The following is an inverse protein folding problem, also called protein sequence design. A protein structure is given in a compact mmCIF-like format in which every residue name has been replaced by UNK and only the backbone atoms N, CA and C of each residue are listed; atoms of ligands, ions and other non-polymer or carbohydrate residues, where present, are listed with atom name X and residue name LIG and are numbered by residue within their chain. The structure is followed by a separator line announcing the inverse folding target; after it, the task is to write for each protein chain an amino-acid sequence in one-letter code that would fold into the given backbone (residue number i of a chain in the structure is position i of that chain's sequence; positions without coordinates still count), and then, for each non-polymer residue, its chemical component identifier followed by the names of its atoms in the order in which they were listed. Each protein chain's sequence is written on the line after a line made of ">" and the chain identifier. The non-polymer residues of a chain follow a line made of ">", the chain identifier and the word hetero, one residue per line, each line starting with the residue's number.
data_IF_227119430723
#
_entry.id   IF_227119430723
#
_cell.length_a   1.000
_cell.length_b   1.000
_cell.length_c   1.000
_cell.angle_alpha   90.00
_cell.angle_beta   90.00
_cell.angle_gamma   90.00
#
_symmetry.space_group_name_H-M   'P 1'
#
loop_
_entity.id
_entity.type
_entity.pdbx_description
1 polymer ?
#
# COMPACT_ATOMS: atom_id res chain seq x y z
N UNK A 1 27.53 6.99 4.71
CA UNK A 1 26.79 5.95 4.45
C UNK A 1 25.35 5.79 4.03
N UNK A 2 25.94 4.85 3.15
CA UNK A 2 24.18 4.93 2.26
C UNK A 2 23.10 4.33 3.32
N UNK A 3 21.58 4.94 3.59
CA UNK A 3 20.54 4.78 4.25
C UNK A 3 19.64 3.50 3.59
N UNK A 4 19.66 2.53 3.82
CA UNK A 4 18.79 1.49 3.47
C UNK A 4 17.48 1.33 3.94
N UNK A 5 16.25 1.69 2.94
CA UNK A 5 15.27 1.52 3.75
C UNK A 5 14.64 0.25 4.07
N UNK A 6 14.24 -0.45 5.14
CA UNK A 6 13.69 -1.82 5.29
C UNK A 6 11.96 -1.75 4.03
N UNK A 7 11.02 -0.48 4.01
CA UNK A 7 10.01 -0.50 3.50
C UNK A 7 10.38 1.03 2.45
N UNK A 8 10.05 1.44 1.56
CA UNK A 8 9.45 2.15 0.40
C UNK A 8 8.26 2.21 0.62
N UNK A 9 7.62 3.70 0.84
CA UNK A 9 6.08 3.54 1.15
C UNK A 9 5.88 4.73 0.27
N UNK A 10 4.71 4.72 -0.52
CA UNK A 10 4.39 6.51 -1.13
C UNK A 10 2.89 5.62 -2.04
N UNK A 11 2.36 6.56 -2.46
CA UNK A 11 1.31 7.03 -3.00
C UNK A 11 1.51 6.48 -4.53
N UNK A 12 0.79 6.15 -5.37
CA UNK A 12 1.11 5.54 -7.14
C UNK A 12 1.98 6.66 -7.45
N UNK A 13 1.41 7.90 -7.69
CA UNK A 13 2.64 8.65 -8.43
C UNK A 13 4.00 9.04 -7.88
N UNK A 14 3.83 8.98 -6.80
CA UNK A 14 5.23 9.06 -5.93
C UNK A 14 6.00 7.32 -6.12
N UNK A 15 5.23 6.61 -6.01
CA UNK A 15 6.38 5.33 -6.83
C UNK A 15 6.53 5.14 -7.89
N UNK A 16 5.80 5.90 -9.17
CA UNK A 16 5.80 5.76 -10.22
C UNK A 16 7.27 6.59 -10.63
N UNK A 17 7.36 8.04 -9.70
CA UNK A 17 8.45 9.28 -9.87
C UNK A 17 9.55 8.45 -9.25
N UNK A 18 9.99 7.86 -8.42
CA UNK A 18 11.33 6.88 -8.02
C UNK A 18 11.24 5.85 -9.15
N UNK A 19 10.69 5.00 -9.90
CA UNK A 19 10.65 4.63 -11.39
C UNK A 19 11.76 5.59 -11.92
N UNK A 20 10.97 6.24 -12.13
CA UNK A 20 11.16 7.46 -13.67
C UNK A 20 12.67 8.10 -13.61
N UNK A 21 13.07 8.57 -11.67
CA UNK A 21 14.27 9.33 -11.22
C UNK A 21 15.31 8.41 -11.52
N UNK A 22 15.41 7.24 -11.17
CA UNK A 22 16.73 6.05 -11.72
C UNK A 22 16.66 4.53 -12.36
N UNK A 23 15.77 4.91 -13.00
CA UNK A 23 15.50 3.57 -13.92
C UNK A 23 14.60 3.80 -15.51
N UNK A 24 15.78 4.06 -16.02
CA UNK A 24 15.86 3.89 -17.55
C UNK A 24 15.40 3.00 -18.01
N UNK A 25 13.96 2.51 -18.21
CA UNK A 25 13.10 0.99 -18.65
C UNK A 25 13.13 1.77 -20.20
N UNK A 26 13.78 1.00 -21.10
CA UNK A 26 13.72 0.67 -22.37
C UNK A 26 12.03 0.03 -22.19
N UNK A 27 10.94 0.52 -22.60
CA UNK A 27 10.02 0.30 -23.13
C UNK A 27 8.55 -0.10 -21.87
N UNK A 28 8.45 0.75 -20.46
CA UNK A 28 7.60 0.50 -19.76
C UNK A 28 6.75 2.46 -20.11
N UNK A 29 5.87 2.78 -21.20
CA UNK A 29 5.49 4.04 -21.19
C UNK A 29 5.26 4.68 -19.77
N UNK A 30 4.98 5.09 -19.08
CA UNK A 30 4.83 5.91 -17.70
C UNK A 30 3.81 7.04 -18.34
N UNK A 31 2.39 6.48 -19.22
CA UNK A 31 1.73 7.85 -19.22
C UNK A 31 1.16 8.11 -17.69
N UNK A 32 0.97 9.37 -18.06
CA UNK A 32 0.41 10.19 -16.92
C UNK A 32 -1.35 10.34 -16.16
N UNK A 33 -1.90 9.24 -16.66
CA UNK A 33 -3.63 9.11 -17.61
C UNK A 33 -3.98 7.82 -16.29
N UNK A 34 -2.88 7.09 -16.29
CA UNK A 34 -3.78 5.36 -15.98
C UNK A 34 -3.75 5.45 -14.06
N UNK A 35 -4.91 6.02 -13.79
CA UNK A 35 -5.14 6.41 -12.35
C UNK A 35 -5.20 4.42 -12.12
N UNK A 36 -4.74 3.92 -11.48
CA UNK A 36 -4.76 2.17 -10.58
C UNK A 36 -5.94 2.46 -9.95
N UNK A 37 -7.01 1.95 -10.78
CA UNK A 37 -8.55 1.74 -9.93
C UNK A 37 -8.27 0.18 -9.46
N UNK A 38 -9.81 0.00 -8.38
CA UNK A 38 -10.40 -1.61 -8.38
C UNK A 38 -10.42 -2.28 -9.65
N UNK A 39 -11.07 -1.83 -10.37
CA UNK A 39 -11.71 -1.89 -11.95
C UNK A 39 -11.04 -2.31 -12.57
N UNK A 40 -9.55 -2.30 -12.89
CA UNK A 40 -8.52 -2.43 -13.67
C UNK A 40 -7.06 -3.61 -13.04
N UNK A 41 -7.56 -4.50 -13.06
CA UNK A 41 -6.57 -5.46 -12.69
C UNK A 41 -5.51 -5.51 -13.86
N UNK A 42 -4.73 -5.16 -14.88
CA UNK A 42 -4.22 -4.96 -16.11
C UNK A 42 -3.45 -3.86 -15.31
N UNK A 43 -3.73 -2.82 -14.98
CA UNK A 43 -3.05 -1.23 -14.18
C UNK A 43 -2.40 -1.92 -12.94
N UNK A 44 -3.21 -2.83 -12.22
CA UNK A 44 -2.54 -2.86 -10.50
C UNK A 44 -1.75 -4.17 -11.34
N UNK A 45 -1.45 -5.04 -11.99
CA UNK A 45 -0.48 -5.82 -12.07
C UNK A 45 0.86 -5.26 -12.90
N UNK A 46 0.91 -4.16 -14.07
CA UNK A 46 2.02 -3.38 -14.70
C UNK A 46 2.38 -2.60 -13.08
N UNK A 47 1.88 -1.61 -12.20
CA UNK A 47 2.04 -1.54 -11.27
C UNK A 47 2.76 -2.58 -10.45
N UNK A 48 2.44 -3.09 -9.79
CA UNK A 48 3.05 -4.07 -9.41
C UNK A 48 4.71 -4.94 -9.86
N UNK A 49 4.82 -4.89 -10.92
CA UNK A 49 6.07 -5.67 -11.74
C UNK A 49 6.90 -4.02 -11.44
N UNK A 50 6.41 -2.87 -11.71
CA UNK A 50 7.51 -1.52 -11.64
C UNK A 50 7.57 -1.79 -10.40
N UNK A 51 6.97 -1.91 -9.12
CA UNK A 51 7.37 -2.05 -7.80
C UNK A 51 8.60 -3.33 -7.05
N UNK A 52 8.01 -4.19 -8.32
CA UNK A 52 8.89 -5.36 -7.72
C UNK A 52 10.60 -4.97 -8.56
N UNK A 53 10.82 -4.56 -9.69
CA UNK A 53 11.67 -4.24 -10.00
C UNK A 53 12.24 -2.83 -9.01
N UNK A 54 11.84 -2.28 -8.56
CA UNK A 54 12.28 -0.90 -7.38
C UNK A 54 12.31 -1.75 -6.32
N UNK A 55 11.74 -2.80 -5.65
CA UNK A 55 12.05 -3.75 -4.15
C UNK A 55 13.35 -4.45 -4.70
N UNK A 56 13.88 -5.32 -5.86
CA UNK A 56 14.39 -6.10 -6.09
C UNK A 56 16.20 -5.06 -6.31
N UNK A 57 15.86 -4.10 -6.56
CA UNK A 57 17.18 -3.15 -7.13
C UNK A 57 17.63 -2.21 -5.30
N UNK A 58 16.74 -2.53 -4.55
CA UNK A 58 16.44 -1.40 -3.37
C UNK A 58 16.91 -2.31 -2.46
N UNK A 59 16.50 -3.65 -2.29
CA UNK A 59 16.20 -4.62 -1.32
C UNK A 59 15.41 -3.83 -0.44
N UNK A 60 14.47 -3.56 -0.88
CA UNK A 60 13.36 -3.05 0.35
C UNK A 60 11.66 -3.42 0.12
N UNK A 61 11.07 -3.51 0.50
CA UNK A 61 9.26 -3.98 0.18
C UNK A 61 9.47 -2.58 -0.12
N UNK A 62 8.14 -2.35 -1.50
CA UNK A 62 7.63 -1.22 -1.75
C UNK A 62 6.45 -1.39 -1.34
N UNK A 63 5.42 -0.20 -1.00
CA UNK A 63 4.31 -0.25 -0.99
C UNK A 63 3.50 0.79 -1.37
N UNK A 64 2.99 0.76 -2.37
CA UNK A 64 1.51 1.69 -3.22
C UNK A 64 0.40 1.64 -2.28
N UNK A 65 0.27 3.28 -1.57
CA UNK A 65 -1.23 3.46 -1.29
C UNK A 65 -2.04 3.94 -2.11
N UNK A 66 -3.06 3.64 -2.17
CA UNK A 66 -4.00 3.46 -3.30
C UNK A 66 -5.93 3.52 -3.21
N UNK A 67 -6.79 3.34 -4.25
CA UNK A 67 -7.62 2.65 -3.43
C UNK A 67 -7.71 1.19 -3.50
N UNK A 68 -6.30 0.89 -4.18
CA UNK A 68 -6.02 -0.66 -3.88
C UNK A 68 -4.66 -0.67 -3.17
N UNK A 69 -4.33 -0.60 -2.33
CA UNK A 69 -3.03 -1.15 -1.92
C UNK A 69 -2.27 -2.09 -2.08
N UNK A 70 -1.25 -1.76 -2.71
CA UNK A 70 0.10 -3.04 -3.86
C UNK A 70 0.98 -2.92 -2.51
N UNK A 71 1.60 -3.81 -2.42
CA UNK A 71 2.54 -4.38 -1.73
C UNK A 71 3.69 -5.54 -2.03
N UNK A 72 4.87 -5.56 -2.44
CA UNK A 72 5.77 -6.46 -3.21
C UNK A 72 7.11 -6.51 -2.17
N UNK A 73 7.77 -7.38 -2.08
CA UNK A 73 8.95 -7.93 -1.57
C UNK A 73 10.16 -8.31 -2.44
N UNK A 74 11.30 -7.84 -2.14
CA UNK A 74 12.28 -8.55 -2.88
C UNK A 74 12.42 -9.97 -2.59
N UNK A 75 11.89 -10.61 -1.90
CA UNK A 75 12.07 -12.06 -0.82
C UNK A 75 11.21 -13.22 -1.86
N UNK A 76 9.89 -12.52 -2.53
CA UNK A 76 9.30 -13.34 -3.21
C UNK A 76 9.15 -12.50 -4.61
N UNK A 77 8.20 -13.62 -5.63
CA UNK A 77 7.91 -13.03 -6.80
C UNK A 77 6.03 -13.03 -6.76
N UNK A 78 5.60 -12.46 -5.46
CA UNK A 78 4.03 -11.87 -5.20
C UNK A 78 4.13 -10.98 -5.24
N UNK A 79 3.01 -10.39 -5.59
CA UNK A 79 2.35 -8.84 -5.51
C UNK A 79 0.99 -8.91 -4.58
N UNK A 80 0.71 -8.69 -3.08
CA UNK A 80 -0.06 -8.21 -2.36
C UNK A 80 -0.78 -7.22 -3.09
N UNK A 81 -2.31 -7.55 -2.32
CA UNK A 81 -3.36 -6.50 -2.64
C UNK A 81 -4.62 -6.65 -1.98
N UNK A 82 -4.39 -5.52 -1.32
CA UNK A 82 -5.81 -5.06 0.24
C UNK A 82 -6.64 -4.00 -0.70
N UNK A 83 -7.55 -4.22 -0.55
CA UNK A 83 -8.74 -4.06 -0.73
C UNK A 83 -9.63 -3.09 0.36
N UNK A 84 -9.08 -2.98 1.19
CA UNK A 84 -9.76 -2.24 2.50
C UNK A 84 -9.59 -0.85 2.66
N UNK A 85 -10.30 -0.27 2.55
CA UNK A 85 -10.21 1.56 3.01
C UNK A 85 -11.79 1.81 2.83
N UNK A 86 -12.02 3.13 2.48
CA UNK A 86 -13.08 4.11 2.55
C UNK A 86 -12.20 5.84 1.49
N UNK A 87 -13.27 5.68 0.80
CA UNK A 87 -12.88 6.91 0.14
C UNK A 87 -12.79 8.42 0.80
N UNK A 88 -12.94 8.10 2.11
CA UNK A 88 -13.25 9.33 2.59
C UNK A 88 -11.66 9.45 3.14
N UNK A 89 -11.06 8.63 3.05
CA UNK A 89 -9.63 8.50 3.79
C UNK A 89 -8.67 9.77 2.80
N UNK A 90 -9.05 9.43 1.44
CA UNK A 90 -8.36 10.29 0.54
C UNK A 90 -8.83 11.51 0.43
N UNK A 91 -9.86 12.35 1.41
CA UNK A 91 -10.03 13.45 1.23
C UNK A 91 -9.95 14.31 2.61
N UNK A 92 -9.08 13.33 3.40
CA UNK A 92 -8.33 13.76 4.70
C UNK A 92 -6.79 14.05 4.61
N UNK A 93 -6.36 14.82 5.48
CA UNK A 93 -4.87 15.19 5.27
C UNK A 93 -4.58 13.98 6.02
N UNK A 94 -3.17 13.36 6.40
CA UNK A 94 -2.51 12.99 6.69
C UNK A 94 -2.36 11.28 7.10
N UNK A 95 -3.68 10.73 6.44
CA UNK A 95 -3.54 9.14 6.31
C UNK A 95 -1.98 8.33 5.79
N UNK A 96 -1.75 9.23 4.86
CA UNK A 96 -0.56 8.45 3.78
C UNK A 96 0.76 8.35 4.96
N UNK A 97 0.95 9.56 5.98
CA UNK A 97 1.75 9.56 7.15
C UNK A 97 1.10 8.59 8.44
N UNK A 98 0.05 8.68 8.60
CA UNK A 98 -0.43 7.44 9.76
C UNK A 98 -0.21 6.17 9.10
N UNK A 99 -0.19 5.24 7.52
CA UNK A 99 -0.01 4.61 7.40
C UNK A 99 1.32 4.09 7.47
N UNK A 100 2.38 5.03 7.25
CA UNK A 100 3.56 4.90 7.34
C UNK A 100 4.39 4.46 8.91
N UNK A 101 3.48 5.39 9.85
CA UNK A 101 4.25 5.29 11.21
C UNK A 101 3.40 3.92 11.92
N UNK A 102 2.09 3.58 11.18
CA UNK A 102 1.79 2.04 11.95
C UNK A 102 2.53 1.00 11.38
N UNK A 103 2.98 0.86 10.22
CA UNK A 103 4.20 0.44 9.41
C UNK A 103 5.02 0.10 10.17
N UNK A 104 5.66 1.40 10.45
CA UNK A 104 7.01 1.42 11.47
C UNK A 104 6.64 0.56 12.40
N UNK A 105 5.76 1.07 13.37
CA UNK A 105 5.10 0.51 14.56
C UNK A 105 5.22 -1.22 14.46
N UNK A 106 4.84 -1.76 13.69
CA UNK A 106 4.71 -3.12 13.51
C UNK A 106 6.24 -3.80 12.92
N UNK A 107 7.20 -2.86 12.37
CA UNK A 107 8.50 -3.99 12.18
C UNK A 107 9.41 -3.59 13.54
N UNK A 108 8.80 -3.12 14.35
CA UNK A 108 9.52 -3.65 15.63
C UNK A 108 9.11 -5.30 16.27
N UNK A 109 8.17 -5.88 15.47
CA UNK A 109 7.99 -7.17 16.13
C UNK A 109 7.57 -8.13 15.00
N UNK A 110 7.63 -7.85 13.72
CA UNK A 110 7.54 -8.76 12.21
C UNK A 110 8.11 -8.41 11.35
N UNK A 111 8.19 -8.97 10.24
CA UNK A 111 9.22 -8.90 8.84
C UNK A 111 8.45 -7.47 8.18
N UNK A 112 9.70 -6.82 7.78
CA UNK A 112 8.98 -5.32 6.35
C UNK A 112 7.90 -5.69 5.73
N UNK A 113 7.70 -7.31 5.35
CA UNK A 113 6.73 -7.37 4.64
C UNK A 113 5.12 -6.92 5.27
N UNK A 114 5.40 -8.20 6.55
CA UNK A 114 4.17 -8.63 7.13
C UNK A 114 3.78 -7.08 7.71
N UNK A 115 4.94 -5.98 7.95
CA UNK A 115 4.26 -4.43 8.74
C UNK A 115 3.63 -4.42 7.68
N UNK A 116 4.35 -3.75 6.39
CA UNK A 116 3.33 -3.13 5.55
C UNK A 116 1.81 -4.12 5.38
N UNK A 117 2.08 -5.20 4.93
CA UNK A 117 0.53 -5.95 5.11
C UNK A 117 -0.34 -5.55 6.29
N UNK A 118 0.19 -5.82 7.81
CA UNK A 118 0.07 -5.15 8.66
C UNK A 118 -0.70 -4.21 8.85
N UNK A 119 -0.11 -3.19 8.50
CA UNK A 119 -0.34 -1.78 8.68
C UNK A 119 -1.53 -1.29 8.16
N UNK A 120 -1.31 -1.79 6.37
CA UNK A 120 -2.47 -1.31 5.21
C UNK A 120 -3.51 -1.62 5.92
N UNK A 121 -3.67 -2.87 5.99
CA UNK A 121 -4.83 -3.91 6.62
C UNK A 121 -5.55 -2.82 7.71
N UNK A 122 -4.79 -3.06 9.55
CA UNK A 122 -5.41 -2.19 10.46
C UNK A 122 -5.93 -0.75 10.16
N UNK A 123 -5.27 0.13 9.06
CA UNK A 123 -5.77 1.16 8.65
C UNK A 123 -6.50 1.52 7.85
N UNK A 124 -6.85 0.56 7.15
CA UNK A 124 -8.24 0.33 5.75
C UNK A 124 -9.14 -0.31 6.34
N UNK A 125 -9.18 -1.20 7.49
CA UNK A 125 -10.38 -1.63 8.61
C UNK A 125 -11.29 -0.29 9.21
N UNK A 126 -9.76 0.29 9.78
CA UNK A 126 -10.25 1.62 10.65
C UNK A 126 -11.14 2.53 9.75
N UNK A 127 -10.19 2.72 8.71
CA UNK A 127 -10.92 3.70 7.50
C UNK A 127 -12.02 3.25 7.81
N UNK A 128 -12.53 2.07 7.12
CA UNK A 128 -13.96 1.68 6.61
C UNK A 128 -15.05 1.93 7.80
N UNK A 129 -14.41 1.25 8.92
CA UNK A 129 -15.31 1.40 10.82
C UNK A 129 -15.56 2.69 10.73
N UNK A 130 -14.62 3.56 10.47
CA UNK A 130 -14.69 5.44 11.28
C UNK A 130 -16.58 6.24 10.36
N UNK A 131 -16.70 6.95 10.84
CA UNK A 131 -17.82 7.55 10.95
C UNK A 131 -17.90 8.96 9.87
N UNK A 132 -18.80 8.65 8.31
CA UNK A 132 -17.98 10.13 7.82
C UNK A 132 -19.13 10.39 7.80
N UNK A 133 -20.30 10.16 8.33
CA UNK A 133 -21.88 11.26 8.47
C UNK A 133 -22.13 12.48 8.57
N UNK A 134 -20.88 12.53 9.78
CA UNK A 134 -21.06 14.39 10.53
C UNK A 134 -20.08 15.36 8.92
N UNK A 135 -19.36 14.63 8.55
CA UNK A 135 -18.24 15.31 7.72
C UNK A 135 -16.90 15.17 8.17
N UNK A 136 -15.61 15.53 7.08
CA UNK A 136 -14.40 14.68 7.24
C UNK A 136 -13.62 15.60 8.40
N UNK A 137 -14.15 16.07 9.23
CA UNK A 137 -13.13 16.32 10.82
C UNK A 137 -13.82 15.07 11.61
N UNK A 138 -14.94 14.97 11.98
CA UNK A 138 -15.50 13.97 12.57
C UNK A 138 -15.06 12.63 11.95
N UNK A 139 -15.13 12.30 10.88
CA UNK A 139 -14.50 11.00 10.56
C UNK A 139 -12.96 10.84 10.32
N UNK A 140 -12.37 11.91 10.69
CA UNK A 140 -10.61 12.01 11.07
C UNK A 140 -10.45 11.61 12.26
N UNK A 141 -11.30 12.14 13.28
CA UNK A 141 -11.01 11.77 15.10
C UNK A 141 -11.97 10.27 15.11
N UNK A 142 -13.14 10.13 14.08
CA UNK A 142 -13.64 8.12 14.17
C UNK A 142 -12.31 7.00 13.67
N UNK A 143 -11.61 7.92 12.43
CA UNK A 143 -10.60 6.91 12.11
C UNK A 143 -9.87 6.80 13.38
N UNK A 144 -9.37 7.31 14.31
CA UNK A 144 -7.96 7.76 15.28
C UNK A 144 -8.81 6.36 16.07
N UNK A 145 -10.31 6.34 16.44
CA UNK A 145 -11.00 5.89 17.48
C UNK A 145 -10.79 4.63 17.03
N UNK A 146 -11.26 4.24 16.01
CA UNK A 146 -11.46 2.89 15.42
C UNK A 146 -9.93 2.22 15.16
N UNK A 147 -8.82 2.80 15.15
CA UNK A 147 -7.47 2.25 15.58
C UNK A 147 -7.12 1.71 16.82
N UNK A 148 -7.51 2.14 18.14
CA UNK A 148 -7.84 1.65 19.74
C UNK A 148 -8.17 0.62 19.64
N UNK A 149 -9.50 -0.03 19.42
CA UNK A 149 -10.04 -1.44 19.43
C UNK A 149 -9.74 -2.21 18.53
N UNK A 150 -8.57 -2.41 17.67
CA UNK A 150 -8.13 -3.15 16.83
C UNK A 150 -7.54 -4.58 16.88
N UNK A 151 -8.27 -5.65 17.14
CA UNK A 151 -7.88 -6.89 17.41
C UNK A 151 -7.47 -7.99 16.15
N UNK A 152 -6.68 -8.94 16.71
CA UNK A 152 -6.19 -9.92 15.67
C UNK A 152 -7.32 -10.71 15.21
N UNK A 153 -8.71 -11.16 15.69
CA UNK A 153 -9.94 -11.15 15.40
C UNK A 153 -10.40 -10.41 14.68
N UNK A 154 -10.53 -9.12 14.48
CA UNK A 154 -10.75 -7.89 13.75
C UNK A 154 -9.86 -7.90 12.70
N UNK A 155 -8.84 -8.22 12.61
CA UNK A 155 -7.94 -7.94 11.19
C UNK A 155 -7.78 -9.48 10.98
N UNK A 156 -8.49 -10.67 10.79
CA UNK A 156 -8.24 -11.94 10.19
C UNK A 156 -9.95 -11.68 9.95
N UNK A 157 -10.73 -11.76 10.55
CA UNK A 157 -12.20 -11.37 9.83
C UNK A 157 -12.69 -10.38 8.58
N UNK A 158 -11.56 -9.12 8.87
CA UNK A 158 -12.31 -7.65 7.52
C UNK A 158 -11.24 -7.86 6.93
N UNK A 159 -10.06 -8.39 6.96
CA UNK A 159 -8.89 -8.58 5.63
C UNK A 159 -9.21 -8.50 4.54
N UNK A 160 -9.09 -7.86 3.40
CA UNK A 160 -9.53 -8.40 2.32
C UNK A 160 -8.13 -8.51 1.66
N UNK A 161 -7.70 -9.44 1.62
CA UNK A 161 -6.21 -9.43 1.37
C UNK A 161 -6.25 -10.95 0.06
N UNK A 162 -5.43 -10.37 -1.16
CA UNK A 162 -5.10 -11.22 -2.17
C UNK A 162 -3.51 -11.17 -2.69
N UNK A 163 -3.38 -12.13 -3.29
CA UNK A 163 -1.78 -12.47 -3.95
C UNK A 163 -1.96 -12.62 -5.63
N UNK A 164 -1.03 -12.25 -5.95
CA UNK A 164 -1.05 -12.44 -7.53
C UNK A 164 1.13 -12.50 -8.37
N UNK A 165 0.95 -14.26 -8.19
CA UNK A 165 2.23 -14.05 -8.94
C UNK A 165 2.68 -13.59 -10.30
N UNK A 166 3.72 -13.03 -9.63
CA UNK A 166 4.79 -12.07 -11.09
C UNK A 166 5.24 -12.35 -12.20
N UNK A 167 5.68 -13.72 -11.76
CA UNK A 167 6.81 -14.87 -12.56
C UNK A 167 5.59 -15.19 -13.71
N UNK A 168 4.17 -14.98 -13.37
CA UNK A 168 3.14 -15.58 -14.62
C UNK A 168 3.55 -14.39 -15.80
N UNK A 169 4.04 -14.84 -16.85
CA UNK A 169 3.70 -13.84 -18.01
C UNK A 169 2.43 -13.95 -18.38
N UNK A 170 1.63 -12.77 -18.04
CA UNK A 170 0.36 -13.01 -18.59
C UNK A 170 0.36 -13.10 -20.18
N UNK A 171 -0.10 -14.37 -20.75
CA UNK A 171 -0.33 -14.78 -21.97
C UNK A 171 -1.65 -13.87 -22.17
#
# INVERSE_FOLDING_TARGET
>A
EECRPAVIKGNVSEIRAIAGAGFHNQGIDVSREDAVTKNDPMAQFRLARLMKEIADRTQAVVAASGEVDIIVSPQDDKAYFLENGSPSMARITGTGCMLTCIMGTFMAVVSPLEAAVCGAAVLGIAGERADASKGLGTYHISLLDQLSPMTDETLKSEIRLHSVDLSSTAS
#
